data_IF_566053479902
#
_entry.id   IF_566053479902
#
_cell.length_a   1.000
_cell.length_b   1.000
_cell.length_c   1.000
_cell.angle_alpha   90.00
_cell.angle_beta   90.00
_cell.angle_gamma   90.00
#
_symmetry.space_group_name_H-M   'P 1'
#
loop_
_entity.id
_entity.type
_entity.pdbx_description
1 polymer ?
#
# COMPACT_ATOMS: atom_id res chain seq x y z
N UNK A 1 -7.66 -29.83 71.28
CA UNK A 1 -8.04 -28.44 69.65
C UNK A 1 -6.83 -28.57 69.12
N UNK A 2 -6.74 -29.07 67.75
CA UNK A 2 -5.38 -29.84 67.48
C UNK A 2 -4.81 -28.85 66.25
N UNK A 3 -3.61 -28.68 66.57
CA UNK A 3 -3.29 -27.94 65.40
C UNK A 3 -2.87 -28.29 64.12
N UNK A 4 -3.55 -27.57 62.66
CA UNK A 4 -3.23 -27.80 62.03
C UNK A 4 -2.00 -26.55 61.17
N UNK A 5 -0.46 -27.96 61.38
CA UNK A 5 -0.20 -27.91 60.25
C UNK A 5 0.39 -28.15 58.95
N UNK A 6 0.17 -27.49 57.68
CA UNK A 6 0.29 -27.83 56.73
C UNK A 6 1.14 -27.92 56.14
N UNK A 7 2.06 -29.00 55.37
CA UNK A 7 2.78 -29.43 54.71
C UNK A 7 2.80 -29.60 53.17
N UNK A 8 3.43 -28.94 52.24
CA UNK A 8 3.40 -29.85 51.00
C UNK A 8 3.63 -28.47 49.56
N UNK A 9 4.55 -28.85 49.00
CA UNK A 9 5.31 -29.03 48.10
C UNK A 9 5.77 -28.03 46.96
N UNK A 10 7.10 -28.18 46.99
CA UNK A 10 8.18 -27.33 46.34
C UNK A 10 8.09 -28.29 44.97
N UNK A 11 7.56 -27.56 43.53
CA UNK A 11 7.82 -27.55 42.35
C UNK A 11 7.63 -26.31 41.65
N UNK A 12 8.95 -25.90 41.07
CA UNK A 12 8.60 -24.68 40.05
C UNK A 12 8.04 -24.70 38.79
N UNK A 13 6.65 -23.85 38.36
CA UNK A 13 6.09 -24.50 37.15
C UNK A 13 6.58 -23.54 36.49
N UNK A 14 7.71 -24.66 35.63
CA UNK A 14 7.82 -24.38 34.13
C UNK A 14 6.89 -23.54 33.20
N UNK A 15 7.65 -21.96 33.51
CA UNK A 15 6.23 -21.47 31.90
C UNK A 15 7.75 -20.51 31.61
N UNK A 16 8.53 -20.83 30.79
CA UNK A 16 9.54 -20.12 30.26
C UNK A 16 8.81 -19.58 29.22
N UNK A 17 8.01 -18.20 29.17
CA UNK A 17 7.17 -17.44 28.03
C UNK A 17 8.56 -17.23 26.79
N UNK A 18 7.44 -18.02 25.89
CA UNK A 18 8.60 -18.25 24.20
C UNK A 18 8.34 -16.36 23.78
N UNK A 19 9.36 -16.33 23.57
CA UNK A 19 10.58 -15.33 23.27
C UNK A 19 9.42 -14.45 22.66
N UNK A 20 8.82 -13.35 22.50
CA UNK A 20 7.50 -12.85 21.71
C UNK A 20 8.67 -12.02 20.46
N UNK A 21 8.92 -12.89 19.35
CA UNK A 21 9.17 -12.47 18.15
C UNK A 21 8.40 -11.69 17.20
N UNK A 22 8.14 -10.39 17.64
CA UNK A 22 7.30 -9.21 17.03
C UNK A 22 7.51 -9.52 15.87
N UNK A 23 6.86 -9.93 14.99
CA UNK A 23 7.15 -9.59 13.32
C UNK A 23 6.94 -7.76 13.05
N UNK A 24 8.20 -7.57 13.11
CA UNK A 24 8.89 -5.85 12.36
C UNK A 24 7.92 -6.18 11.09
N UNK A 25 6.97 -6.73 10.74
CA UNK A 25 6.18 -6.35 9.93
C UNK A 25 5.45 -5.03 9.65
N UNK A 26 6.15 -4.26 8.76
CA UNK A 26 5.05 -2.71 8.72
C UNK A 26 6.01 -1.05 8.69
N UNK A 27 6.98 -1.24 8.01
CA UNK A 27 7.66 0.20 7.35
C UNK A 27 7.06 -0.22 6.08
N UNK A 28 5.53 0.63 5.90
CA UNK A 28 4.87 1.13 4.57
C UNK A 28 6.24 2.50 4.30
N UNK A 29 6.59 2.33 3.54
CA UNK A 29 7.36 3.60 2.66
C UNK A 29 6.29 4.56 2.40
N UNK A 30 6.18 5.68 2.93
CA UNK A 30 5.18 6.30 2.59
C UNK A 30 5.98 6.78 1.21
N UNK A 31 5.48 6.38 0.40
CA UNK A 31 6.12 7.01 -1.10
C UNK A 31 5.61 9.15 -1.03
N UNK A 32 6.15 9.89 -0.95
CA UNK A 32 5.51 10.78 -0.98
C UNK A 32 4.59 11.39 -1.89
N UNK A 33 3.21 12.10 -0.98
CA UNK A 33 2.24 11.84 -2.13
C UNK A 33 2.76 13.76 -2.36
N UNK A 34 2.62 13.26 -3.95
CA UNK A 34 2.32 14.90 -4.53
C UNK A 34 1.29 15.77 -5.24
N UNK A 35 0.87 16.59 -4.81
CA UNK A 35 -0.34 17.14 -5.36
C UNK A 35 -0.37 17.07 -7.00
N UNK A 36 -0.88 16.46 -7.45
CA UNK A 36 -1.39 15.70 -8.49
C UNK A 36 -3.09 16.52 -9.30
N UNK A 37 -2.62 17.19 -10.46
CA UNK A 37 -3.88 17.56 -10.59
C UNK A 37 -4.34 17.55 -12.10
N UNK A 38 -5.28 16.50 -12.51
CA UNK A 38 -5.09 16.23 -13.83
C UNK A 38 -6.63 16.46 -14.25
N UNK A 39 -6.57 17.23 -15.18
CA UNK A 39 -8.19 16.84 -15.37
C UNK A 39 -9.18 16.17 -16.19
N UNK A 40 -10.47 15.28 -16.05
CA UNK A 40 -10.81 14.44 -16.92
C UNK A 40 -10.82 14.66 -18.03
N UNK A 41 -10.19 13.63 -18.84
CA UNK A 41 -10.59 13.65 -20.74
C UNK A 41 -10.05 12.16 -20.77
N UNK A 42 -9.32 12.40 -21.85
CA UNK A 42 -9.01 10.92 -22.65
C UNK A 42 -7.93 10.28 -21.95
N UNK A 43 -7.54 9.00 -21.73
CA UNK A 43 -6.99 8.06 -20.47
C UNK A 43 -5.35 8.34 -20.88
N UNK A 44 -4.95 8.48 -22.17
CA UNK A 44 -3.97 8.53 -23.14
C UNK A 44 -3.31 10.24 -22.31
N UNK A 45 -4.08 11.29 -22.59
CA UNK A 45 -3.67 12.33 -22.35
C UNK A 45 -3.12 12.62 -20.18
N UNK A 46 -4.18 11.81 -19.51
CA UNK A 46 -4.14 11.83 -18.56
C UNK A 46 -3.05 11.09 -18.08
N UNK A 47 -2.31 10.08 -18.45
CA UNK A 47 -1.25 9.32 -18.52
C UNK A 47 -0.31 9.77 -18.56
N UNK A 48 -0.29 11.26 -19.30
CA UNK A 48 1.22 11.36 -20.76
C UNK A 48 1.12 12.82 -19.45
N UNK A 49 0.29 13.15 -19.20
CA UNK A 49 0.29 14.09 -17.63
C UNK A 49 0.87 14.12 -16.41
N UNK A 50 0.54 12.64 -15.71
CA UNK A 50 1.12 12.13 -14.78
C UNK A 50 2.67 11.52 -15.09
N UNK A 51 2.77 10.91 -16.09
CA UNK A 51 4.34 10.68 -16.37
C UNK A 51 5.40 11.86 -16.44
N UNK A 52 4.79 12.71 -16.96
CA UNK A 52 5.17 14.51 -17.13
C UNK A 52 5.58 14.80 -15.63
N UNK A 53 4.59 14.01 -14.85
CA UNK A 53 4.24 15.51 -13.28
C UNK A 53 5.30 14.15 -12.49
N UNK A 54 5.24 13.16 -12.38
CA UNK A 54 6.22 12.55 -11.38
C UNK A 54 7.30 12.02 -12.14
N UNK A 55 7.76 12.50 -13.58
CA UNK A 55 9.55 12.69 -13.38
C UNK A 55 9.81 11.20 -14.00
N UNK A 56 9.01 10.19 -14.17
CA UNK A 56 9.21 9.13 -14.70
C UNK A 56 8.73 8.28 -15.84
N UNK A 57 9.37 7.28 -16.39
CA UNK A 57 8.92 7.11 -17.36
C UNK A 57 7.78 5.59 -17.38
N UNK A 58 6.30 6.07 -17.95
CA UNK A 58 5.44 4.90 -17.80
C UNK A 58 5.74 4.59 -19.36
N UNK A 59 5.51 3.05 -18.86
CA UNK A 59 5.64 2.14 -20.44
C UNK A 59 3.99 1.52 -20.21
N UNK A 60 2.87 2.42 -21.28
CA UNK A 60 2.18 1.79 -21.44
C UNK A 60 1.36 1.37 -22.95
N UNK A 61 0.38 0.33 -23.06
CA UNK A 61 -0.31 0.15 -24.72
C UNK A 61 -1.24 1.43 -24.47
N UNK A 62 -0.30 2.12 -25.69
CA UNK A 62 -1.46 3.39 -26.05
C UNK A 62 -2.67 2.83 -26.73
N UNK A 63 -2.70 1.25 -26.94
CA UNK A 63 -4.03 1.10 -28.20
C UNK A 63 -5.10 0.40 -27.15
N UNK A 64 -4.29 -0.03 -25.85
CA UNK A 64 -5.30 -0.43 -24.64
C UNK A 64 -6.02 1.44 -23.55
N UNK A 65 -5.43 2.01 -24.03
CA UNK A 65 -5.85 3.36 -23.79
C UNK A 65 -6.90 4.10 -24.68
N UNK A 66 -6.51 4.00 -26.11
CA UNK A 66 -7.00 4.87 -26.61
C UNK A 66 -8.65 4.29 -26.50
N UNK A 67 -9.26 5.76 -26.78
CA UNK A 67 -10.90 5.95 -26.93
C UNK A 67 -11.04 5.59 -25.40
N UNK A 68 -10.00 5.00 -24.28
CA UNK A 68 -10.55 5.12 -23.08
C UNK A 68 -11.06 6.45 -22.01
N UNK A 69 -11.58 6.87 -21.35
CA UNK A 69 -11.62 7.87 -20.54
C UNK A 69 -11.42 7.93 -19.01
N UNK A 70 -10.40 8.77 -18.36
CA UNK A 70 -10.14 8.97 -16.80
C UNK A 70 -10.80 10.14 -17.03
N UNK A 71 -11.61 9.76 -15.35
CA UNK A 71 -12.02 10.64 -14.04
C UNK A 71 -11.34 11.61 -14.18
N UNK A 72 -10.00 12.00 -14.23
CA UNK A 72 -9.13 12.79 -13.68
C UNK A 72 -8.34 12.37 -12.61
N UNK A 73 -7.16 13.00 -11.81
CA UNK A 73 -6.93 12.61 -10.55
C UNK A 73 -6.89 14.28 -10.14
N UNK A 74 -7.52 14.55 -8.78
CA UNK A 74 -7.35 15.71 -8.12
C UNK A 74 -7.01 15.94 -6.83
N UNK A 75 -5.84 15.75 -5.81
CA UNK A 75 -5.08 15.68 -4.75
C UNK A 75 -3.74 15.22 -4.50
N UNK A 76 -4.00 15.04 -3.26
CA UNK A 76 -2.31 14.64 -3.10
C UNK A 76 -2.04 13.11 -2.89
N UNK A 77 -1.87 12.35 -3.97
CA UNK A 77 -1.26 11.22 -4.67
C UNK A 77 -0.09 10.53 -4.97
N UNK A 78 0.24 9.44 -3.79
CA UNK A 78 1.97 9.01 -4.69
C UNK A 78 1.35 8.59 -6.02
N UNK A 79 2.63 8.53 -6.57
CA UNK A 79 3.08 7.82 -7.58
C UNK A 79 2.55 6.95 -8.13
N UNK A 80 1.95 5.37 -7.26
CA UNK A 80 1.04 4.24 -7.82
C UNK A 80 -0.28 4.70 -7.84
N UNK A 81 -0.27 5.06 -5.79
CA UNK A 81 -1.91 5.54 -5.89
C UNK A 81 -2.18 6.22 -6.93
N UNK A 82 -2.14 7.04 -7.39
CA UNK A 82 -2.38 7.95 -8.36
C UNK A 82 -2.44 7.65 -9.87
N UNK A 83 -1.90 7.03 -10.00
CA UNK A 83 -1.81 6.25 -11.23
C UNK A 83 -3.09 5.04 -11.29
N UNK A 84 -2.97 4.20 -10.10
CA UNK A 84 -4.05 2.95 -10.26
C UNK A 84 -5.17 3.99 -9.71
N UNK A 85 -5.59 5.42 -9.54
CA UNK A 85 -6.47 6.34 -9.33
C UNK A 85 -7.17 6.97 -11.22
N UNK A 86 -5.98 7.33 -11.14
CA UNK A 86 -6.10 7.49 -13.07
C UNK A 86 -6.26 6.32 -13.90
N UNK A 87 -6.17 5.28 -13.91
CA UNK A 87 -7.15 4.20 -14.32
C UNK A 87 -8.05 3.39 -13.93
N UNK A 88 -8.77 4.42 -12.53
CA UNK A 88 -10.32 4.22 -12.15
C UNK A 88 -11.31 4.16 -12.83
N UNK A 89 -12.51 3.21 -13.32
CA UNK A 89 -13.08 3.93 -14.78
C UNK A 89 -12.74 3.26 -16.05
N UNK A 90 -11.24 3.26 -16.03
CA UNK A 90 -10.89 3.21 -17.48
C UNK A 90 -11.08 1.12 -17.56
N UNK A 91 -10.55 0.77 -16.53
CA UNK A 91 -10.96 -0.75 -16.34
C UNK A 91 -9.65 -1.37 -16.94
N UNK A 92 -8.43 -0.69 -16.66
CA UNK A 92 -7.36 -1.03 -16.87
C UNK A 92 -6.61 -0.80 -15.16
N UNK A 93 -5.51 -1.71 -15.02
CA UNK A 93 -4.85 -1.56 -13.56
C UNK A 93 -3.19 -1.31 -14.13
N UNK A 94 -2.61 -0.58 -13.10
CA UNK A 94 -1.50 -0.52 -12.76
C UNK A 94 -0.35 -1.64 -12.42
N UNK A 95 0.32 -2.26 -13.03
CA UNK A 95 1.34 -3.73 -12.98
C UNK A 95 2.44 -2.65 -12.37
N UNK A 96 3.10 -2.74 -10.93
CA UNK A 96 4.66 -2.23 -11.23
C UNK A 96 5.18 -3.39 -11.75
N UNK A 97 6.12 -2.79 -12.70
CA UNK A 97 7.55 -3.25 -12.79
C UNK A 97 9.04 -4.00 -11.75
N UNK A 98 7.85 -4.43 -10.74
CA UNK A 98 8.69 -5.20 -9.27
C UNK A 98 9.55 -6.19 -9.56
N UNK A 99 10.43 -6.24 -9.37
CA UNK A 99 11.30 -8.09 -9.45
C UNK A 99 11.04 -8.32 -7.96
#
# INVERSE_FOLDING_TARGET
>A
MTPLRVFRKTTPLVNTIRLSLLPLAGLSFSAFAAQVNIAPGSLDKALNQYAAHSGFTLSVDASLTRGKQSTGLHGDYDVESGLQQNLDGSGLQVKPLGN
#
